data_IF_488619468440
#
_entry.id   IF_488619468440
#
_cell.length_a   1.000
_cell.length_b   1.000
_cell.length_c   1.000
_cell.angle_alpha   90.00
_cell.angle_beta   90.00
_cell.angle_gamma   90.00
#
_symmetry.space_group_name_H-M   'P 1'
#
loop_
_entity.id
_entity.type
_entity.pdbx_description
1 polymer ?
#
# COMPACT_ATOMS: atom_id res chain seq x y z
N UNK A 1 -8.67 6.80 -7.54
CA UNK A 1 -7.93 7.48 -6.44
C UNK A 1 -7.79 9.13 -6.88
N UNK A 2 -8.20 9.19 -5.66
CA UNK A 2 -8.14 10.88 -5.77
C UNK A 2 -7.19 11.50 -5.37
N UNK A 3 -6.24 12.23 -6.33
CA UNK A 3 -4.95 13.00 -6.40
C UNK A 3 -4.69 13.79 -5.21
N UNK A 4 -5.87 14.76 -4.65
CA UNK A 4 -5.90 15.17 -3.42
C UNK A 4 -5.17 14.37 -2.36
N UNK A 5 -5.73 13.54 -2.10
CA UNK A 5 -5.58 12.06 -1.00
C UNK A 5 -3.63 11.72 -0.96
N UNK A 6 -3.29 11.33 -2.11
CA UNK A 6 -1.95 11.14 -2.33
C UNK A 6 -0.95 12.72 -2.28
N UNK A 7 -1.52 13.88 -2.25
CA UNK A 7 -0.85 15.06 -2.44
C UNK A 7 -0.94 15.17 -0.87
N UNK A 8 -2.14 15.37 0.10
CA UNK A 8 -1.87 15.17 1.52
C UNK A 8 -1.31 14.38 2.05
N UNK A 9 -0.73 12.98 1.94
CA UNK A 9 0.05 11.70 1.94
C UNK A 9 1.74 12.32 2.03
N UNK A 10 1.83 12.76 0.95
CA UNK A 10 3.20 13.14 -0.11
C UNK A 10 3.58 14.23 0.89
N UNK A 11 2.73 15.34 1.28
CA UNK A 11 3.12 16.73 1.52
C UNK A 11 3.35 16.61 3.83
N UNK A 12 2.68 14.94 3.85
CA UNK A 12 2.79 14.92 5.24
C UNK A 12 4.37 14.14 5.33
N UNK A 13 4.70 13.26 4.69
CA UNK A 13 6.26 12.91 4.12
C UNK A 13 6.91 13.58 4.04
N UNK A 14 6.82 14.98 3.50
CA UNK A 14 8.04 15.87 2.84
C UNK A 14 8.79 15.35 1.93
N UNK A 15 7.91 14.35 0.85
CA UNK A 15 8.81 13.78 0.15
C UNK A 15 8.22 13.04 -1.38
N UNK A 16 8.24 12.70 -2.01
CA UNK A 16 7.76 11.74 -3.01
C UNK A 16 9.06 11.46 -4.59
N UNK A 17 8.79 10.50 -5.00
CA UNK A 17 10.14 10.04 -5.85
C UNK A 17 8.54 9.51 -6.94
N UNK A 18 9.26 9.51 -8.25
CA UNK A 18 8.92 8.49 -9.52
C UNK A 18 9.41 7.97 -9.51
N UNK A 19 9.16 6.48 -10.40
CA UNK A 19 9.50 5.28 -11.14
C UNK A 19 9.09 4.98 -12.53
N UNK A 20 9.71 5.24 -13.33
CA UNK A 20 9.23 4.61 -14.61
C UNK A 20 9.57 3.18 -15.60
N UNK A 21 8.77 2.90 -16.01
CA UNK A 21 8.90 1.77 -16.41
C UNK A 21 8.87 1.72 -18.06
N UNK A 22 10.19 1.50 -18.83
CA UNK A 22 10.29 1.81 -20.12
C UNK A 22 10.08 0.23 -21.14
N UNK A 23 10.01 0.55 -22.45
CA UNK A 23 9.77 -0.57 -23.01
C UNK A 23 11.67 -0.93 -24.15
N UNK A 24 11.42 -1.66 -24.62
CA UNK A 24 12.63 -2.06 -25.43
C UNK A 24 13.03 -0.65 -26.24
N UNK A 25 12.26 -0.18 -26.28
CA UNK A 25 13.14 1.13 -27.26
C UNK A 25 13.23 2.82 -26.09
N UNK A 26 12.84 2.17 -24.82
CA UNK A 26 13.59 2.94 -23.99
C UNK A 26 12.50 4.35 -23.66
N UNK A 27 10.81 4.17 -24.51
CA UNK A 27 9.57 4.50 -24.29
C UNK A 27 9.16 4.49 -22.89
N UNK A 28 8.27 5.57 -22.33
CA UNK A 28 8.02 5.51 -20.43
C UNK A 28 6.43 4.81 -20.71
N UNK A 29 6.83 3.41 -20.88
CA UNK A 29 5.02 2.84 -20.68
C UNK A 29 4.29 3.04 -19.19
N UNK A 30 4.76 2.97 -18.18
CA UNK A 30 3.85 3.25 -17.05
C UNK A 30 5.04 4.26 -16.53
N UNK A 31 4.37 4.70 -15.50
CA UNK A 31 4.92 5.38 -14.21
C UNK A 31 4.08 5.28 -12.70
N UNK A 32 4.64 5.66 -11.67
CA UNK A 32 4.47 5.53 -10.46
C UNK A 32 4.57 6.18 -9.46
N UNK A 33 3.88 6.42 -8.74
CA UNK A 33 4.39 7.53 -7.13
C UNK A 33 4.68 6.88 -6.13
N UNK A 34 5.51 7.08 -5.32
CA UNK A 34 5.86 6.45 -4.41
C UNK A 34 6.43 7.66 -3.75
N UNK A 35 5.93 7.27 -2.35
CA UNK A 35 6.03 8.09 -0.99
C UNK A 35 5.86 6.96 0.19
N UNK A 36 6.80 7.27 1.00
CA UNK A 36 7.16 6.47 2.24
C UNK A 36 7.20 4.79 2.61
N UNK A 37 5.96 4.40 2.55
CA UNK A 37 5.47 2.68 2.07
C UNK A 37 4.90 2.60 1.33
N UNK A 38 4.27 3.95 0.20
CA UNK A 38 3.25 3.24 -0.81
C UNK A 38 3.82 3.88 -2.26
N UNK A 39 3.24 2.67 -2.98
CA UNK A 39 3.19 3.11 -4.69
C UNK A 39 2.35 3.00 -4.97
N UNK A 40 2.10 4.00 -5.60
CA UNK A 40 0.62 4.29 -6.56
C UNK A 40 1.02 4.33 -8.38
N UNK A 41 -0.05 3.58 -9.08
CA UNK A 41 0.10 4.01 -10.26
C UNK A 41 -0.63 5.39 -11.06
N UNK A 42 0.23 5.65 -11.45
CA UNK A 42 -0.41 6.82 -12.15
C UNK A 42 -0.70 6.55 -13.70
N UNK A 43 -1.67 5.84 -13.92
CA UNK A 43 -2.19 5.28 -15.37
C UNK A 43 -2.64 6.21 -15.18
N UNK A 44 -3.14 6.78 -16.88
CA UNK A 44 -3.82 7.60 -17.95
C UNK A 44 -3.17 9.40 -17.83
N UNK A 45 -2.10 9.28 -16.67
CA UNK A 45 -1.20 10.48 -16.42
C UNK A 45 -0.70 11.00 -18.08
N UNK A 46 -0.49 12.06 -18.29
CA UNK A 46 0.91 12.74 -18.88
C UNK A 46 1.99 12.19 -17.98
N UNK A 47 3.09 11.83 -19.17
CA UNK A 47 4.32 11.67 -18.33
C UNK A 47 4.74 12.76 -17.30
N UNK A 48 4.58 12.82 -16.16
CA UNK A 48 5.46 13.62 -15.48
C UNK A 48 7.16 13.12 -14.88
N UNK A 49 7.47 14.84 -14.89
CA UNK A 49 9.14 14.79 -14.26
C UNK A 49 9.10 14.95 -13.32
N UNK A 50 10.31 15.11 -12.41
CA UNK A 50 10.65 15.06 -11.10
C UNK A 50 10.03 16.50 -10.58
N UNK A 51 10.85 17.60 -11.52
CA UNK A 51 10.74 18.66 -11.11
C UNK A 51 9.15 19.49 -11.29
N UNK A 52 8.18 18.84 -11.94
CA UNK A 52 7.00 18.95 -11.94
C UNK A 52 5.74 17.89 -10.75
N UNK A 53 6.74 17.32 -10.18
CA UNK A 53 6.08 16.49 -8.84
C UNK A 53 5.77 17.16 -7.74
N UNK A 54 6.60 18.14 -7.81
CA UNK A 54 5.75 19.26 -6.24
C UNK A 54 4.52 19.92 -6.58
N UNK A 55 4.49 20.71 -7.99
CA UNK A 55 3.23 21.04 -8.47
C UNK A 55 2.38 20.42 -8.73
N UNK A 56 2.15 18.78 -8.88
CA UNK A 56 1.34 18.26 -9.19
C UNK A 56 0.39 17.94 -8.06
N UNK A 57 1.53 17.79 -7.04
CA UNK A 57 0.86 17.40 -5.45
C UNK A 57 0.53 18.59 -4.91
N UNK A 58 0.30 19.50 -5.34
CA UNK A 58 0.18 20.62 -4.86
C UNK A 58 1.19 21.08 -3.68
N UNK A 59 2.17 20.88 -3.71
CA UNK A 59 3.14 21.60 -2.61
C UNK A 59 3.38 22.63 -2.56
N UNK A 60 3.32 23.91 -1.81
CA UNK A 60 3.31 25.18 -1.36
C UNK A 60 4.75 25.81 -1.74
N UNK A 61 4.94 27.09 -2.65
CA UNK A 61 6.18 26.84 -3.26
C UNK A 61 7.20 27.57 -2.53
N UNK A 62 7.08 27.64 -1.39
CA UNK A 62 8.08 27.96 -0.56
C UNK A 62 8.84 26.72 0.65
N UNK A 63 7.94 25.49 0.07
CA UNK A 63 8.02 24.41 0.67
C UNK A 63 8.86 23.45 0.15
N UNK A 64 8.92 23.66 -1.61
CA UNK A 64 9.46 22.92 -2.59
C UNK A 64 10.51 22.78 -2.14
N UNK A 65 11.58 23.56 -1.99
CA UNK A 65 13.15 23.87 -1.63
C UNK A 65 13.77 23.11 -0.17
N UNK A 66 13.06 23.94 0.69
CA UNK A 66 13.20 23.52 1.95
C UNK A 66 12.61 22.50 2.75
N UNK A 67 11.82 21.95 1.66
CA UNK A 67 10.61 20.52 2.50
C UNK A 67 10.85 19.61 2.09
N UNK A 68 10.27 19.95 1.00
CA UNK A 68 9.87 18.58 -0.30
C UNK A 68 11.42 18.39 -1.23
N UNK A 69 11.41 17.15 -0.94
CA UNK A 69 12.11 16.14 -1.56
C UNK A 69 11.88 15.23 -3.14
N UNK A 70 11.48 15.64 -3.93
CA UNK A 70 11.05 15.12 -5.15
C UNK A 70 12.28 14.06 -5.81
N UNK A 71 12.18 12.71 -5.73
CA UNK A 71 13.11 12.24 -6.65
C UNK A 71 12.65 11.32 -7.90
N UNK A 72 13.28 11.11 -8.98
CA UNK A 72 13.48 10.48 -10.18
C UNK A 72 14.51 9.13 -9.92
N UNK A 73 13.68 8.07 -9.55
CA UNK A 73 14.25 6.44 -9.75
C UNK A 73 13.76 6.47 -11.19
N UNK A 74 15.86 6.02 -11.87
CA UNK A 74 14.99 5.14 -12.74
C UNK A 74 15.15 3.58 -13.45
N UNK A 75 14.36 2.92 -14.01
CA UNK A 75 14.44 1.69 -14.16
C UNK A 75 15.42 0.73 -14.34
N UNK A 76 16.69 1.04 -14.46
CA UNK A 76 17.72 0.52 -14.18
C UNK A 76 18.50 0.20 -13.04
N UNK A 77 17.74 -0.98 -12.52
CA UNK A 77 18.16 -1.73 -11.19
C UNK A 77 16.96 -1.79 -10.43
N UNK A 78 16.64 -0.64 -9.61
CA UNK A 78 15.65 -0.57 -8.57
C UNK A 78 13.86 -0.74 -8.92
N UNK A 79 14.33 -0.25 -10.27
CA UNK A 79 12.82 -0.34 -10.54
C UNK A 79 12.35 -1.78 -11.06
N UNK A 80 12.83 -2.25 -11.84
CA UNK A 80 12.58 -3.69 -11.58
C UNK A 80 11.93 -4.47 -10.38
N UNK A 81 12.93 -4.23 -9.82
CA UNK A 81 12.60 -4.44 -8.17
C UNK A 81 11.09 -3.91 -7.26
N UNK A 82 10.58 -3.22 -7.90
CA UNK A 82 9.47 -2.47 -7.46
C UNK A 82 7.92 -2.78 -8.39
N UNK A 83 8.10 -2.54 -9.68
CA UNK A 83 7.62 -2.98 -10.41
C UNK A 83 6.31 -4.55 -10.58
N UNK A 84 6.96 -4.89 -9.48
CA UNK A 84 6.23 -6.10 -9.47
C UNK A 84 5.27 -6.04 -8.33
N UNK A 85 5.25 -5.36 -7.82
CA UNK A 85 4.49 -5.03 -6.08
C UNK A 85 3.17 -3.94 -7.53
N UNK A 86 3.05 -4.01 -8.10
CA UNK A 86 2.01 -3.35 -9.00
C UNK A 86 1.43 -4.03 -9.74
N UNK A 87 2.32 -5.19 -10.23
CA UNK A 87 1.75 -6.09 -11.00
C UNK A 87 0.14 -6.26 -10.70
N UNK A 88 -0.94 -6.53 -12.27
CA UNK A 88 -2.61 -6.72 -11.82
C UNK A 88 -2.34 -8.58 -10.79
N UNK A 89 -3.29 -8.74 -10.91
CA UNK A 89 -3.63 -9.84 -10.17
C UNK A 89 -3.11 -10.77 -10.67
N UNK A 90 -1.48 -11.77 -10.05
CA UNK A 90 -1.27 -13.11 -10.27
C UNK A 90 -1.60 -13.71 -9.67
N UNK A 91 -0.94 -15.31 -10.07
CA UNK A 91 -1.73 -16.53 -9.13
C UNK A 91 -1.12 -16.21 -7.42
N UNK A 92 0.05 -15.46 -7.57
CA UNK A 92 0.83 -15.87 -6.07
C UNK A 92 -0.36 -14.71 -5.33
N UNK A 93 -0.83 -13.66 -5.38
CA UNK A 93 -1.61 -13.01 -4.77
C UNK A 93 -2.71 -14.15 -3.49
N UNK A 94 -2.11 -13.71 -1.84
CA UNK A 94 -3.17 -13.94 -1.42
C UNK A 94 -4.18 -13.31 -1.21
N UNK A 95 -5.47 -13.89 -1.05
CA UNK A 95 -6.45 -12.86 -0.30
C UNK A 95 -5.96 -12.24 0.75
N UNK A 96 -6.72 -11.11 1.68
CA UNK A 96 -5.94 -10.52 2.65
C UNK A 96 -7.07 -9.84 3.34
N UNK A 97 -7.18 -10.16 4.68
CA UNK A 97 -7.95 -9.45 5.74
C UNK A 97 -7.26 -8.14 6.38
N UNK A 98 -7.99 -6.98 6.66
CA UNK A 98 -7.43 -6.09 7.71
C UNK A 98 -8.25 -6.14 9.00
N UNK A 99 -7.57 -6.60 10.15
CA UNK A 99 -8.51 -6.64 11.67
C UNK A 99 -8.95 -5.30 11.57
N UNK A 100 -10.39 -5.30 12.19
CA UNK A 100 -10.86 -4.39 12.77
C UNK A 100 -10.16 -3.42 14.53
N UNK A 101 -9.18 -3.45 14.20
CA UNK A 101 -7.67 -2.77 15.35
C UNK A 101 -6.92 -2.22 14.81
N UNK A 102 -6.25 -0.93 15.51
CA UNK A 102 -5.94 -0.95 15.00
C UNK A 102 -4.50 -0.66 16.41
N UNK A 103 -2.91 -0.07 16.02
CA UNK A 103 -2.23 0.19 17.22
C UNK A 103 -1.20 1.27 16.83
N UNK A 104 -0.67 2.05 18.17
CA UNK A 104 -0.08 2.78 18.52
C UNK A 104 1.65 2.48 18.24
N UNK A 105 2.15 2.63 17.44
CA UNK A 105 3.35 1.92 17.85
C UNK A 105 4.26 3.04 17.26
N UNK A 106 5.56 3.79 18.38
CA UNK A 106 6.19 4.87 18.22
C UNK A 106 5.61 6.43 17.50
N UNK A 107 4.35 6.71 18.02
CA UNK A 107 3.66 7.82 17.19
C UNK A 107 3.13 7.10 15.44
N UNK A 108 3.12 6.36 15.43
CA UNK A 108 2.35 5.87 14.01
C UNK A 108 1.09 4.61 14.38
N UNK A 109 0.03 5.14 13.85
CA UNK A 109 -1.35 4.26 13.61
C UNK A 109 -0.81 3.32 12.22
N UNK A 110 -0.62 1.54 13.01
CA UNK A 110 -0.73 1.08 11.93
C UNK A 110 -1.77 -0.08 12.00
N UNK A 111 -2.25 -0.67 11.47
CA UNK A 111 -3.15 -1.98 11.14
C UNK A 111 -2.95 -3.06 10.93
N UNK A 112 -3.48 -4.21 11.45
CA UNK A 112 -2.97 -5.49 11.31
C UNK A 112 -3.78 -6.12 9.85
N UNK A 113 -2.71 -6.94 9.52
CA UNK A 113 -3.31 -7.78 8.26
C UNK A 113 -2.69 -9.15 8.26
N UNK A 114 -3.71 -10.20 7.97
CA UNK A 114 -2.78 -11.72 7.81
C UNK A 114 -4.13 -11.93 5.99
N UNK A 115 -3.09 -12.70 5.96
CA UNK A 115 -4.43 -13.62 4.65
C UNK A 115 -5.91 -14.23 5.33
N UNK A 116 -6.57 -14.30 4.43
CA UNK A 116 -7.66 -14.95 4.50
C UNK A 116 -7.39 -16.11 5.39
N UNK A 117 -6.75 -17.21 5.01
CA UNK A 117 -6.45 -18.50 5.60
C UNK A 117 -5.93 -18.50 7.78
N UNK A 118 -5.31 -17.05 7.59
CA UNK A 118 -4.78 -17.25 8.80
C UNK A 118 -3.64 -17.65 9.22
N UNK A 119 -2.72 -18.16 8.18
CA UNK A 119 -1.51 -19.10 8.09
C UNK A 119 -0.55 -17.94 8.03
N UNK A 120 -0.58 -17.29 7.61
CA UNK A 120 0.38 -16.45 7.09
C UNK A 120 0.90 -15.68 8.42
N UNK A 121 2.24 -15.36 8.85
CA UNK A 121 2.38 -14.35 9.93
C UNK A 121 1.86 -13.00 9.55
N UNK A 122 1.46 -12.78 10.78
CA UNK A 122 0.59 -10.98 10.62
C UNK A 122 1.81 -10.05 10.64
N UNK A 123 1.33 -9.01 9.22
CA UNK A 123 1.41 -7.92 8.77
C UNK A 123 1.43 -6.90 9.20
N UNK A 124 1.97 -5.49 9.24
CA UNK A 124 1.52 -4.38 9.96
C UNK A 124 1.67 -3.21 8.57
N UNK A 125 0.38 -2.68 8.07
CA UNK A 125 -0.06 -1.36 7.36
C UNK A 125 -0.28 -0.01 7.57
N UNK A 126 0.75 0.83 8.00
CA UNK A 126 0.27 2.30 8.41
C UNK A 126 -1.20 2.72 7.47
N UNK A 127 -1.94 3.22 8.55
CA UNK A 127 -3.19 3.66 8.51
C UNK A 127 -3.39 5.13 7.68
N UNK A 128 -2.08 5.71 7.87
CA UNK A 128 -2.54 7.31 6.72
C UNK A 128 -2.26 6.64 5.51
N UNK A 129 -1.32 5.44 5.18
CA UNK A 129 -1.33 5.35 3.63
C UNK A 129 -2.83 4.12 2.80
N UNK A 130 -3.32 3.68 4.16
CA UNK A 130 -4.92 3.25 3.59
C UNK A 130 -5.42 3.96 3.17
N UNK A 131 -5.73 5.11 4.22
CA UNK A 131 -6.83 6.46 4.11
C UNK A 131 -6.63 7.08 2.49
N UNK A 132 -4.97 7.16 1.71
CA UNK A 132 -4.91 7.46 0.65
C UNK A 132 -6.28 6.44 -0.45
N UNK A 133 -6.84 5.61 0.29
CA UNK A 133 -7.43 4.61 -0.94
C UNK A 133 -9.07 4.72 -0.82
N UNK A 134 -9.65 5.85 0.45
CA UNK A 134 -10.94 5.54 1.02
C UNK A 134 -11.57 6.10 0.11
N UNK A 135 -11.16 6.53 -1.09
CA UNK A 135 -12.04 6.94 -2.32
C UNK A 135 -12.77 5.50 -2.93
N UNK A 136 -12.05 4.21 -2.51
CA UNK A 136 -12.39 3.47 -3.42
C UNK A 136 -12.98 2.10 -2.25
N UNK A 137 -13.13 2.83 -0.62
CA UNK A 137 -13.43 1.90 0.37
C UNK A 137 -14.98 0.96 0.31
N UNK A 138 -15.55 1.29 -0.79
CA UNK A 138 -16.67 0.25 -1.09
C UNK A 138 -16.33 -0.77 -1.82
N UNK A 139 -15.48 -0.66 -2.59
CA UNK A 139 -15.21 -1.20 -3.75
C UNK A 139 -13.95 -2.49 -3.47
N UNK A 140 -13.31 -1.65 -2.56
CA UNK A 140 -11.50 -2.23 -2.45
C UNK A 140 -11.15 -3.62 -2.18
N UNK A 141 -10.65 -4.56 -2.28
CA UNK A 141 -10.16 -5.66 -1.64
C UNK A 141 -8.55 -5.52 -1.80
N UNK A 142 -8.22 -6.64 -0.98
CA UNK A 142 -7.27 -6.70 -0.45
C UNK A 142 -6.06 -8.45 -0.51
N UNK A 143 -5.18 -8.06 -0.52
CA UNK A 143 -4.28 -9.43 -0.83
C UNK A 143 -2.78 -8.56 -0.70
N UNK A 144 -2.03 -10.47 0.08
CA UNK A 144 -0.76 -10.16 0.16
C UNK A 144 0.19 -10.61 -0.87
N UNK A 145 1.27 -9.79 -1.21
CA UNK A 145 2.25 -10.75 -2.54
C UNK A 145 3.79 -9.84 -1.82
N UNK A 146 4.00 -11.75 -1.55
CA UNK A 146 5.59 -11.85 -1.33
C UNK A 146 6.31 -11.78 -2.31
N UNK A 147 7.69 -11.22 -2.28
CA UNK A 147 9.10 -11.28 -2.88
C UNK A 147 10.42 -11.06 -2.51
N UNK A 148 11.12 -11.88 -2.57
CA UNK A 148 12.66 -12.07 -1.62
C UNK A 148 12.38 -11.36 -0.50
N UNK A 149 11.42 -11.97 0.67
CA UNK A 149 11.18 -11.19 2.12
C UNK A 149 10.68 -10.07 2.18
N UNK A 150 10.23 -9.33 1.10
CA UNK A 150 9.52 -7.96 1.36
C UNK A 150 7.98 -8.74 1.21
N UNK A 151 7.13 -8.10 1.65
CA UNK A 151 5.48 -8.16 1.68
C UNK A 151 5.00 -6.79 1.50
N UNK A 152 4.29 -7.02 0.50
CA UNK A 152 3.47 -5.48 0.45
C UNK A 152 1.66 -5.94 0.39
N UNK A 153 0.99 -5.10 0.85
CA UNK A 153 -0.16 -5.41 1.04
C UNK A 153 -0.97 -4.81 -0.25
N UNK A 154 -1.30 -5.01 -1.10
CA UNK A 154 -2.37 -4.93 -2.76
C UNK A 154 -3.65 -4.13 -2.14
N UNK A 155 -3.68 -3.18 -2.58
CA UNK A 155 -5.05 -2.43 -2.84
C UNK A 155 -5.81 -2.31 -3.83
N UNK A 156 -6.63 -3.54 -4.29
CA UNK A 156 -7.70 -3.70 -5.63
C UNK A 156 -8.76 -3.22 -5.50
N UNK A 157 -9.26 -2.58 -7.09
CA UNK A 157 -10.18 -2.91 -7.24
C UNK A 157 -10.71 -3.25 -8.30
N UNK A 158 -11.34 -4.89 -8.08
CA UNK A 158 -11.29 -5.08 -9.07
C UNK A 158 -10.44 -6.29 -9.61
N UNK A 159 -9.90 -6.39 -10.23
CA UNK A 159 -8.32 -6.82 -10.79
C UNK A 159 -7.26 -5.82 -10.75
N UNK A 160 -7.59 -5.01 -10.82
CA UNK A 160 -6.67 -3.35 -10.81
C UNK A 160 -5.98 -3.67 -9.75
N UNK A 161 -4.68 -3.10 -9.80
CA UNK A 161 -3.84 -2.66 -8.35
C UNK A 161 -4.04 -1.45 -8.72
N UNK A 162 -4.69 -0.41 -7.18
CA UNK A 162 -4.99 0.99 -7.38
C UNK A 162 -3.79 1.31 -6.45
N UNK A 163 -3.65 0.75 -5.25
CA UNK A 163 -1.99 0.70 -4.88
C UNK A 163 -1.24 -0.30 -3.75
N UNK A 164 0.08 -0.54 -3.85
CA UNK A 164 0.84 -1.29 -2.90
C UNK A 164 1.32 -0.67 -1.86
N UNK A 165 1.47 -1.04 -0.62
CA UNK A 165 1.81 -0.51 0.63
C UNK A 165 2.72 -1.72 1.17
N UNK A 166 3.78 -1.20 1.27
CA UNK A 166 4.92 -2.08 2.08
C UNK A 166 4.32 -2.44 3.48
N UNK A 167 4.22 -3.63 4.15
CA UNK A 167 3.81 -4.08 5.10
C UNK A 167 5.82 -4.42 6.19
N UNK A 168 5.23 -4.31 6.79
CA UNK A 168 6.07 -4.39 8.36
C UNK A 168 5.68 -5.35 9.39
N UNK A 169 6.68 -6.37 9.91
CA UNK A 169 6.85 -7.31 10.77
C UNK A 169 7.76 -6.63 11.60
N UNK A 170 8.58 -5.66 11.80
CA UNK A 170 9.24 -5.79 13.19
C UNK A 170 8.93 -4.44 13.62
N UNK A 171 7.74 -4.14 13.81
CA UNK A 171 7.33 -2.79 14.87
C UNK A 171 7.17 -3.58 15.86
N UNK A 172 7.24 -4.44 16.08
CA UNK A 172 6.58 -5.03 17.97
C UNK A 172 7.51 -6.09 18.15
N UNK A 173 8.04 -6.30 19.67
CA UNK A 173 9.12 -7.28 19.95
C UNK A 173 8.17 -8.63 19.66
N UNK A 174 9.11 -9.51 19.97
CA UNK A 174 8.87 -10.76 19.07
C UNK A 174 8.11 -11.68 20.28
N UNK A 175 8.01 -11.57 21.20
CA UNK A 175 6.94 -11.79 22.35
C UNK A 175 5.63 -11.34 22.20
N UNK A 176 5.76 -9.99 22.15
CA UNK A 176 4.44 -8.81 21.71
C UNK A 176 3.65 -9.61 20.77
N UNK A 177 4.15 -10.25 19.48
CA UNK A 177 3.77 -10.51 18.19
C UNK A 177 3.03 -11.66 18.42
N UNK A 178 3.60 -12.74 19.16
CA UNK A 178 3.17 -13.99 19.89
C UNK A 178 2.00 -13.49 20.14
N UNK A 179 1.78 -12.62 21.55
CA UNK A 179 0.57 -12.55 22.12
C UNK A 179 -0.69 -11.96 20.86
N UNK A 180 -0.20 -10.84 20.42
CA UNK A 180 -0.86 -10.14 18.94
C UNK A 180 -1.14 -11.49 18.14
N UNK A 181 -0.68 -12.38 17.65
CA UNK A 181 -0.95 -13.75 16.71
C UNK A 181 -2.00 -14.64 17.75
N UNK A 182 -2.08 -14.73 18.64
CA UNK A 182 -3.23 -14.95 19.41
C UNK A 182 -4.34 -14.38 19.65
N UNK A 183 -4.47 -13.13 19.54
CA UNK A 183 -5.61 -12.04 19.43
C UNK A 183 -6.38 -12.18 18.29
N UNK A 184 -5.46 -11.95 17.21
CA UNK A 184 -6.00 -11.96 15.94
C UNK A 184 -6.24 -13.25 15.56
N UNK A 185 -5.66 -14.01 15.70
CA UNK A 185 -6.22 -15.55 15.36
C UNK A 185 -7.94 -15.49 16.27
N UNK A 186 -7.87 -15.36 17.31
CA UNK A 186 -9.30 -15.09 17.65
C UNK A 186 -9.64 -14.34 17.09
N UNK A 187 -9.79 -12.74 17.19
CA UNK A 187 -10.81 -11.79 16.53
C UNK A 187 -10.78 -12.72 14.79
N UNK A 188 -10.06 -12.85 13.90
CA UNK A 188 -10.16 -13.68 12.40
C UNK A 188 -10.84 -14.34 12.44
N UNK A 189 -11.41 -15.43 14.01
CA UNK A 189 -11.92 -16.04 14.10
C UNK A 189 -13.71 -15.99 14.30
N UNK A 190 -13.62 -15.31 15.19
CA UNK A 190 -14.87 -14.73 15.77
C UNK A 190 -15.71 -13.71 14.15
N UNK A 191 -14.76 -12.77 12.88
CA UNK A 191 -15.58 -12.06 12.23
C UNK A 191 -15.55 -13.03 11.32
N UNK A 192 -15.09 -14.17 10.87
CA UNK A 192 -15.67 -15.50 9.75
C UNK A 192 -17.25 -16.29 10.68
N UNK A 193 -17.08 -16.68 11.52
CA UNK A 193 -17.81 -17.12 12.25
C UNK A 193 -19.43 -16.27 11.94
N UNK A 194 -19.30 -14.70 12.27
CA UNK A 194 -20.62 -14.01 12.03
C UNK A 194 -20.75 -14.21 10.44
N UNK A 195 -19.98 -13.66 9.57
CA UNK A 195 -20.07 -13.97 8.71
C UNK A 195 -20.60 -14.96 7.72
N UNK A 196 -20.75 -16.30 8.48
CA UNK A 196 -21.24 -17.34 8.08
C UNK A 196 -22.66 -17.28 8.55
N UNK A 197 -22.99 -16.80 10.00
CA UNK A 197 -24.70 -16.69 10.23
C UNK A 197 -25.08 -15.78 9.38
N UNK A 198 -24.48 -14.84 8.87
CA UNK A 198 -25.58 -13.61 8.40
C UNK A 198 -25.70 -14.62 6.81
N UNK A 199 -24.53 -15.09 6.39
CA UNK A 199 -25.10 -15.82 5.59
C UNK A 199 -26.01 -17.26 5.09
N UNK A 200 -26.32 -18.02 6.46
CA UNK A 200 -27.42 -18.71 6.63
C UNK A 200 -28.55 -17.74 6.71
N UNK A 201 -28.61 -16.63 7.45
CA UNK A 201 -29.85 -15.77 8.05
C UNK A 201 -30.80 -15.42 6.43
N UNK A 202 -30.12 -15.29 5.66
CA UNK A 202 -30.31 -14.29 4.44
C UNK A 202 -30.36 -15.64 3.16
N UNK A 203 -30.54 -16.45 3.65
CA UNK A 203 -31.77 -17.29 2.80
C UNK A 203 -32.70 -18.02 3.23
#
# INVERSE_FOLDING_TARGET
MKLKSVSTYCQSAMSAGLIYTRDENGEIIRQHLVCRQMIVPLDGMPVISGDQLPALLDVPEEKRDAWFVSRIERDEGTGKELSWMLEDRQPGNIPAILLPMTLAVNDVIVQPVMDEACVARMQFVRVDALKVTDDIKKERTYALRSRDGRTVLMVMKGMTARAAIMTDTAWISEAANEWLECLTNEAARVVRERGKDERAEGR
#
